data_IF_687140594879
#
_entry.id   IF_687140594879
#
_cell.length_a   1.000
_cell.length_b   1.000
_cell.length_c   1.000
_cell.angle_alpha   90.00
_cell.angle_beta   90.00
_cell.angle_gamma   90.00
#
_symmetry.space_group_name_H-M   'P 1'
#
loop_
_entity.id
_entity.type
_entity.pdbx_description
1 polymer ?
#
# COMPACT_ATOMS: atom_id res chain seq x y z
N UNK A 1 23.64 -22.36 -8.16
CA UNK A 1 21.87 -21.71 -7.54
C UNK A 1 20.93 -22.50 -6.75
N UNK A 2 20.72 -23.79 -6.74
CA UNK A 2 19.52 -24.73 -6.09
C UNK A 2 19.88 -24.59 -4.62
N UNK A 3 21.08 -24.62 -3.44
CA UNK A 3 21.37 -23.89 -2.83
C UNK A 3 20.88 -22.75 -2.27
N UNK A 4 20.50 -21.97 -3.01
CA UNK A 4 19.86 -20.68 -2.42
C UNK A 4 18.23 -21.42 -2.23
N UNK A 5 17.95 -21.14 -3.43
CA UNK A 5 16.39 -21.72 -3.62
C UNK A 5 16.21 -22.95 -2.38
N UNK A 6 16.75 -24.08 -2.19
CA UNK A 6 16.02 -24.74 -1.22
C UNK A 6 16.07 -24.63 0.40
N UNK A 7 17.30 -23.33 0.29
CA UNK A 7 17.67 -22.37 1.66
C UNK A 7 16.42 -21.33 2.07
N UNK A 8 15.75 -20.70 0.79
CA UNK A 8 14.32 -19.76 1.37
C UNK A 8 13.01 -21.04 1.44
N UNK A 9 13.11 -21.98 0.56
CA UNK A 9 11.86 -23.19 1.23
C UNK A 9 11.85 -23.72 2.50
N UNK A 10 13.18 -23.70 2.88
CA UNK A 10 13.33 -24.59 4.25
C UNK A 10 13.31 -23.08 5.37
N UNK A 11 13.69 -22.06 5.30
CA UNK A 11 13.30 -21.12 6.34
C UNK A 11 11.76 -20.91 5.86
N UNK A 12 10.89 -20.80 4.65
CA UNK A 12 9.36 -20.62 4.70
C UNK A 12 8.74 -21.78 5.41
N UNK A 13 9.72 -23.37 5.21
CA UNK A 13 8.41 -24.67 5.78
C UNK A 13 8.64 -24.15 7.33
N UNK A 14 10.13 -24.03 7.87
CA UNK A 14 10.06 -23.62 8.88
C UNK A 14 9.44 -22.79 9.60
N UNK A 15 8.87 -21.22 9.02
CA UNK A 15 7.98 -20.31 9.41
C UNK A 15 6.90 -20.98 8.93
N UNK A 16 6.20 -21.55 8.63
CA UNK A 16 4.99 -22.38 8.29
C UNK A 16 4.73 -23.13 9.12
N UNK A 17 5.83 -23.59 9.79
CA UNK A 17 5.51 -25.36 11.05
C UNK A 17 5.79 -24.29 12.74
N UNK A 18 6.61 -23.37 12.37
CA UNK A 18 6.49 -22.11 14.07
C UNK A 18 5.28 -21.50 13.82
N UNK A 19 4.54 -21.45 13.12
CA UNK A 19 3.19 -20.11 12.90
C UNK A 19 1.63 -20.95 13.85
N UNK A 20 1.04 -20.03 14.90
CA UNK A 20 1.06 -20.92 15.86
C UNK A 20 -1.02 -20.07 15.49
N UNK A 21 -1.11 -19.36 14.24
CA UNK A 21 -2.26 -18.97 14.09
C UNK A 21 -3.20 -19.97 13.47
N UNK A 22 -4.25 -19.91 13.24
CA UNK A 22 -5.30 -19.98 11.96
C UNK A 22 -4.80 -19.21 10.72
N UNK A 23 -5.49 -20.37 9.98
CA UNK A 23 -4.57 -20.07 8.37
C UNK A 23 -5.91 -18.77 7.85
N UNK A 24 -5.42 -17.85 7.05
CA UNK A 24 -5.76 -16.68 6.79
C UNK A 24 -6.54 -17.62 5.08
N UNK A 25 -8.04 -18.03 5.50
CA UNK A 25 -8.83 -18.05 4.34
C UNK A 25 -9.17 -17.25 3.36
N UNK A 26 -9.05 -16.87 2.07
CA UNK A 26 -9.40 -15.98 1.30
C UNK A 26 -10.89 -15.75 1.59
N UNK A 27 -11.58 -14.39 0.78
CA UNK A 27 -13.23 -14.54 1.34
C UNK A 27 -14.29 -15.08 0.39
N UNK A 28 -13.16 -15.05 -0.80
CA UNK A 28 -13.57 -15.70 -2.32
C UNK A 28 -13.03 -17.13 -2.26
N UNK A 29 -13.17 -17.93 -2.96
CA UNK A 29 -12.21 -19.40 -3.41
C UNK A 29 -12.61 -19.07 -4.61
N UNK A 30 -11.36 -18.37 -5.75
CA UNK A 30 -11.48 -18.16 -6.95
C UNK A 30 -11.50 -19.48 -7.58
N UNK A 31 -12.38 -19.54 -8.90
CA UNK A 31 -12.56 -20.41 -9.59
C UNK A 31 -11.17 -20.70 -10.42
N UNK A 32 -10.93 -21.72 -10.86
CA UNK A 32 -9.51 -22.01 -12.34
C UNK A 32 -10.57 -21.53 -13.42
N UNK A 33 -10.12 -21.41 -14.63
CA UNK A 33 -10.35 -21.38 -16.29
C UNK A 33 -11.25 -22.74 -16.29
N UNK A 34 -10.56 -23.96 -15.61
CA UNK A 34 -11.38 -24.95 -15.47
C UNK A 34 -12.46 -25.57 -14.77
N UNK A 35 -12.89 -24.63 -14.00
CA UNK A 35 -13.97 -24.52 -12.63
C UNK A 35 -13.68 -24.99 -11.39
N UNK A 36 -12.36 -25.26 -11.01
CA UNK A 36 -12.16 -25.64 -9.98
C UNK A 36 -11.31 -25.19 -8.72
N UNK A 37 -11.88 -25.15 -7.57
CA UNK A 37 -11.69 -24.32 -6.56
C UNK A 37 -10.17 -24.30 -5.79
N UNK A 38 -9.47 -23.11 -6.12
CA UNK A 38 -7.60 -23.68 -5.41
C UNK A 38 -7.29 -22.52 -4.90
N UNK A 39 -7.11 -22.68 -3.61
CA UNK A 39 -6.63 -21.75 -2.36
C UNK A 39 -5.86 -22.01 -1.73
N UNK A 40 -4.43 -21.25 -1.31
CA UNK A 40 -3.88 -21.23 -0.75
C UNK A 40 -3.64 -20.51 0.32
N UNK A 41 -4.02 -21.37 1.61
CA UNK A 41 -4.20 -20.75 3.21
C UNK A 41 -3.14 -20.71 4.09
N UNK A 42 -2.48 -19.40 4.14
CA UNK A 42 -1.10 -19.77 4.77
C UNK A 42 -1.55 -19.15 6.43
N UNK A 43 -1.08 -19.78 7.27
CA UNK A 43 -1.04 -19.81 8.78
C UNK A 43 -0.16 -18.54 9.40
N UNK A 44 -1.04 -17.66 9.86
CA UNK A 44 -0.25 -16.28 10.53
C UNK A 44 0.93 -16.72 11.05
N UNK A 45 2.15 -15.71 10.90
CA UNK A 45 3.13 -15.51 11.10
C UNK A 45 3.46 -14.48 11.54
N UNK A 46 3.85 -14.63 12.90
CA UNK A 46 4.42 -13.72 14.12
C UNK A 46 6.01 -13.25 14.02
N UNK A 47 6.27 -12.45 13.09
CA UNK A 47 7.55 -11.65 13.98
C UNK A 47 7.81 -10.46 15.13
N UNK A 48 8.20 -11.38 15.56
CA UNK A 48 8.64 -10.38 17.11
C UNK A 48 9.98 -9.58 16.58
N UNK A 49 9.87 -8.48 16.85
CA UNK A 49 11.44 -7.40 17.41
C UNK A 49 11.55 -6.91 18.60
N UNK A 50 12.56 -7.30 18.90
CA UNK A 50 13.67 -6.74 20.24
C UNK A 50 13.68 -5.44 20.18
N UNK A 51 14.27 -5.02 21.08
CA UNK A 51 14.49 -3.45 21.77
C UNK A 51 15.68 -2.59 20.14
N UNK A 52 16.21 -4.09 19.54
CA UNK A 52 17.48 -3.42 18.54
C UNK A 52 16.85 -3.25 17.17
N UNK A 53 15.89 -3.74 16.91
CA UNK A 53 14.62 -4.36 16.29
C UNK A 53 15.20 -5.60 15.44
N UNK A 54 15.69 -6.47 16.11
CA UNK A 54 16.11 -7.68 15.25
C UNK A 54 14.68 -8.85 15.27
N UNK A 55 14.13 -9.31 14.19
CA UNK A 55 13.21 -9.99 14.14
C UNK A 55 13.48 -10.95 14.88
N UNK A 56 12.79 -11.63 15.33
CA UNK A 56 12.27 -13.09 15.99
C UNK A 56 11.11 -13.73 15.94
N UNK A 57 11.18 -15.21 16.47
CA UNK A 57 9.41 -15.76 16.65
C UNK A 57 9.55 -16.19 17.94
N UNK A 58 8.09 -15.79 17.92
CA UNK A 58 8.03 -15.99 20.01
C UNK A 58 8.95 -15.70 20.66
N UNK A 59 9.98 -14.36 20.10
CA UNK A 59 10.52 -14.01 21.18
C UNK A 59 11.94 -14.51 21.28
N UNK A 60 12.46 -15.55 20.14
CA UNK A 60 13.78 -16.06 19.99
C UNK A 60 14.32 -15.64 19.01
N UNK A 61 15.13 -15.09 18.44
CA UNK A 61 16.24 -14.36 17.57
C UNK A 61 16.09 -15.32 16.26
N UNK A 62 15.53 -15.32 14.88
CA UNK A 62 15.78 -15.69 14.00
C UNK A 62 17.28 -16.62 13.76
N UNK A 63 18.21 -15.86 13.94
CA UNK A 63 19.48 -15.77 13.31
C UNK A 63 19.96 -17.14 14.59
N UNK A 64 19.22 -16.88 15.77
CA UNK A 64 19.82 -18.30 16.95
C UNK A 64 18.94 -19.47 16.66
N UNK A 65 17.82 -19.16 16.01
CA UNK A 65 17.09 -20.68 15.43
C UNK A 65 17.73 -21.19 14.15
N UNK A 66 18.67 -20.45 13.44
CA UNK A 66 19.25 -20.57 12.35
C UNK A 66 20.72 -21.32 12.89
N UNK A 67 21.02 -21.03 14.00
CA UNK A 67 22.44 -21.90 14.51
C UNK A 67 22.19 -23.17 15.01
N UNK A 68 21.01 -23.10 15.88
CA UNK A 68 21.00 -24.16 16.12
C UNK A 68 20.65 -25.34 15.24
N UNK A 69 20.65 -24.98 13.71
CA UNK A 69 20.57 -25.43 12.58
C UNK A 69 22.16 -25.61 11.75
N UNK A 70 23.35 -25.08 12.49
CA UNK A 70 24.30 -24.84 11.49
C UNK A 70 24.24 -24.54 10.66
N UNK A 71 23.51 -23.54 10.46
CA UNK A 71 23.14 -22.39 9.41
C UNK A 71 23.50 -20.73 10.04
N UNK A 72 24.66 -20.17 9.33
CA UNK A 72 24.49 -18.82 9.02
C UNK A 72 23.75 -17.71 8.21
N UNK A 73 22.49 -17.61 9.24
CA UNK A 73 21.27 -16.48 8.61
C UNK A 73 21.94 -14.85 9.03
N UNK A 74 21.85 -13.99 8.25
CA UNK A 74 21.73 -12.98 8.08
C UNK A 74 20.54 -12.12 7.88
N UNK A 75 20.47 -11.56 8.87
CA UNK A 75 18.60 -10.75 8.97
C UNK A 75 19.28 -9.12 8.88
N UNK A 76 20.79 -8.73 9.39
CA UNK A 76 20.68 -7.25 9.18
C UNK A 76 20.13 -6.28 8.39
N UNK A 77 19.67 -6.73 7.02
CA UNK A 77 19.00 -6.14 5.44
C UNK A 77 17.41 -5.87 6.16
N UNK A 78 17.33 -6.86 7.24
CA UNK A 78 15.68 -7.17 8.19
C UNK A 78 15.12 -6.29 8.56
N UNK A 79 16.88 -5.89 9.69
CA UNK A 79 15.90 -5.09 10.87
C UNK A 79 15.69 -3.75 11.20
N UNK A 80 14.69 -3.53 11.76
CA UNK A 80 13.97 -2.17 11.43
C UNK A 80 15.51 -1.05 12.67
N UNK A 81 15.22 -0.15 12.62
CA UNK A 81 15.93 0.91 13.25
C UNK A 81 15.28 0.86 14.22
N UNK A 82 16.08 1.14 15.46
CA UNK A 82 15.80 1.04 16.85
C UNK A 82 15.05 2.16 17.59
N UNK A 83 15.55 3.61 16.58
CA UNK A 83 14.30 4.38 16.68
C UNK A 83 12.99 4.31 16.63
N UNK A 84 12.68 3.45 15.56
CA UNK A 84 10.98 2.82 14.77
C UNK A 84 10.89 2.38 16.12
N UNK A 85 11.40 1.17 16.05
CA UNK A 85 10.88 0.40 17.38
C UNK A 85 10.71 1.12 18.84
N UNK A 86 11.70 1.94 19.25
CA UNK A 86 11.17 2.88 20.75
C UNK A 86 9.98 3.82 20.21
N UNK A 87 10.28 4.20 19.11
CA UNK A 87 8.94 5.69 18.92
C UNK A 87 8.08 4.22 18.76
N UNK A 88 7.33 3.31 18.09
CA UNK A 88 6.46 1.92 18.49
C UNK A 88 6.19 1.76 19.67
N UNK A 89 6.69 1.47 20.25
CA UNK A 89 7.10 1.09 22.11
C UNK A 89 6.19 2.55 22.70
N UNK A 90 7.43 3.40 23.06
CA UNK A 90 6.28 4.64 23.51
C UNK A 90 5.27 5.00 23.52
N UNK A 91 4.43 4.69 22.14
CA UNK A 91 3.51 5.12 21.85
C UNK A 91 2.15 3.96 21.71
N UNK A 92 2.97 2.85 22.73
CA UNK A 92 1.98 1.66 22.82
C UNK A 92 1.75 1.02 21.17
N UNK A 93 2.53 1.02 20.22
CA UNK A 93 1.97 0.46 19.24
C UNK A 93 2.84 -1.00 19.20
N UNK A 94 1.86 -2.02 19.86
CA UNK A 94 2.12 -3.20 19.94
C UNK A 94 2.62 -4.17 19.15
N UNK A 95 1.63 -3.89 17.96
CA UNK A 95 1.59 -4.69 16.43
C UNK A 95 0.90 -4.00 15.30
N UNK A 96 1.64 -4.40 14.22
CA UNK A 96 0.93 -4.02 12.93
C UNK A 96 0.45 -5.23 12.24
N UNK A 97 -0.41 -5.45 11.81
CA UNK A 97 -1.28 -6.86 11.06
C UNK A 97 -0.91 -6.56 9.62
N UNK A 98 -0.38 -6.90 8.54
CA UNK A 98 -0.71 -6.97 7.02
C UNK A 98 -1.14 -8.48 6.67
N UNK A 99 -2.67 -8.59 5.85
CA UNK A 99 -3.59 -9.11 5.41
C UNK A 99 -3.72 -9.26 4.14
N UNK A 100 -3.35 -10.39 3.54
CA UNK A 100 -3.65 -10.64 2.18
C UNK A 100 -4.97 -11.48 1.91
N UNK A 101 -5.72 -11.11 1.56
CA UNK A 101 -7.60 -11.99 1.40
C UNK A 101 -7.94 -12.02 0.07
N UNK A 102 -7.13 -12.48 -0.81
CA UNK A 102 -7.70 -12.53 -2.10
C UNK A 102 -8.21 -11.34 -3.44
N UNK A 103 -9.28 -10.36 -2.31
CA UNK A 103 -9.51 -9.14 -2.44
C UNK A 103 -8.81 -8.05 -2.17
N UNK A 104 -8.04 -8.00 -1.64
CA UNK A 104 -6.88 -7.30 -1.35
C UNK A 104 -5.86 -7.01 -0.23
N UNK A 105 -5.37 -5.81 0.08
CA UNK A 105 -4.34 -6.30 1.17
C UNK A 105 -4.55 -5.60 2.12
N UNK A 106 -4.88 -5.64 3.46
CA UNK A 106 -5.72 -5.41 4.77
C UNK A 106 -4.14 -4.54 5.63
N UNK A 107 -3.96 -2.82 6.13
CA UNK A 107 -2.95 -3.15 6.98
C UNK A 107 -4.29 -2.38 8.40
N UNK A 108 -3.33 -3.18 9.38
CA UNK A 108 -4.50 -2.92 10.57
C UNK A 108 -3.07 -2.33 11.78
N UNK A 109 -3.55 -1.91 12.83
CA UNK A 109 -2.05 -1.01 13.87
C UNK A 109 -2.97 -1.64 14.87
N UNK A 110 -2.60 -2.24 15.84
CA UNK A 110 -3.53 -2.81 17.24
C UNK A 110 -4.75 -3.44 17.33
N UNK A 111 -5.14 -4.31 15.97
CA UNK A 111 -6.31 -4.43 15.62
C UNK A 111 -7.49 -3.64 15.27
N UNK A 112 -7.17 -2.10 14.67
CA UNK A 112 -7.59 -1.57 13.90
C UNK A 112 -7.58 -1.45 12.66
N UNK A 113 -8.68 -1.59 11.71
CA UNK A 113 -8.40 -1.81 10.11
C UNK A 113 -8.47 -0.36 9.72
N UNK A 114 -7.07 0.17 8.85
CA UNK A 114 -6.61 1.16 8.11
C UNK A 114 -7.06 1.01 6.77
N UNK A 115 -6.82 2.13 5.93
CA UNK A 115 -7.18 2.20 4.58
C UNK A 115 -6.59 1.09 4.25
N UNK A 116 -7.05 0.29 3.34
CA UNK A 116 -6.55 -1.40 2.49
C UNK A 116 -6.09 -1.04 0.85
N UNK A 117 -5.45 -1.59 0.25
CA UNK A 117 -5.19 -1.59 -1.16
C UNK A 117 -6.25 -2.82 -1.44
N UNK A 118 -7.11 -2.20 -2.05
CA UNK A 118 -8.32 -3.11 -3.23
C UNK A 118 -8.02 -3.26 -4.47
N UNK A 119 -8.18 -4.13 -5.15
CA UNK A 119 -7.92 -4.82 -6.38
C UNK A 119 -8.85 -5.46 -7.16
N UNK A 120 -9.25 -5.41 -8.41
CA UNK A 120 -10.26 -6.75 -9.55
C UNK A 120 -8.86 -7.36 -10.42
N UNK A 121 -10.02 -8.01 -10.53
CA UNK A 121 -8.59 -8.78 -12.08
C UNK A 121 -8.18 -7.52 -12.91
N UNK A 122 -9.05 -7.27 -13.40
CA UNK A 122 -8.54 -6.04 -14.47
C UNK A 122 -7.58 -5.24 -14.16
N UNK A 123 -7.79 -4.25 -12.36
CA UNK A 123 -6.35 -3.97 -12.17
C UNK A 123 -5.27 -4.68 -12.48
N UNK A 124 -5.48 -5.74 -11.91
CA UNK A 124 -3.98 -6.57 -11.52
C UNK A 124 -3.61 -6.53 -12.91
N UNK A 125 -4.56 -6.96 -14.02
CA UNK A 125 -4.04 -7.21 -14.98
C UNK A 125 -2.95 -6.09 -15.82
N UNK A 126 -3.32 -5.04 -15.55
CA UNK A 126 -2.86 -3.30 -15.97
C UNK A 126 -1.83 -3.62 -15.08
N UNK A 127 -2.01 -3.52 -13.85
CA UNK A 127 -0.78 -3.38 -13.41
C UNK A 127 0.97 -4.24 -13.87
N UNK A 128 0.77 -5.64 -14.35
CA UNK A 128 1.61 -6.41 -15.28
C UNK A 128 1.96 -5.93 -16.31
N UNK A 129 1.26 -4.90 -16.84
CA UNK A 129 1.37 -4.35 -18.25
C UNK A 129 1.98 -3.04 -17.79
N UNK A 130 2.27 -2.35 -16.73
CA UNK A 130 2.83 -1.03 -16.23
C UNK A 130 3.98 -1.62 -15.06
N UNK A 131 4.48 -3.01 -15.01
CA UNK A 131 5.48 -2.99 -14.02
C UNK A 131 6.87 -2.69 -14.31
N UNK A 132 7.07 -2.29 -16.05
CA UNK A 132 8.42 -1.92 -16.46
C UNK A 132 8.81 -0.46 -15.43
N UNK A 133 7.57 0.58 -15.87
CA UNK A 133 7.93 1.66 -15.16
C UNK A 133 7.57 2.28 -13.74
N UNK A 134 7.19 1.07 -13.14
CA UNK A 134 7.05 0.87 -11.79
C UNK A 134 8.35 0.52 -10.88
N UNK A 135 9.35 0.45 -11.81
CA UNK A 135 10.78 -0.56 -11.47
C UNK A 135 10.36 -2.30 -11.21
N UNK A 136 9.32 -2.18 -11.20
CA UNK A 136 8.45 -3.86 -10.80
C UNK A 136 9.39 -4.77 -11.88
N UNK A 137 10.10 -6.22 -11.45
CA UNK A 137 10.38 -7.01 -12.15
C UNK A 137 9.01 -7.78 -13.06
N UNK A 138 8.99 -7.52 -13.81
CA UNK A 138 7.61 -7.82 -14.97
C UNK A 138 7.41 -9.60 -15.13
N UNK A 139 8.91 -10.14 -14.94
CA UNK A 139 8.95 -11.62 -14.78
C UNK A 139 7.76 -12.00 -13.51
N UNK A 140 8.48 -11.41 -12.23
CA UNK A 140 7.96 -11.61 -11.19
C UNK A 140 6.38 -11.84 -10.86
N UNK A 141 5.69 -10.52 -11.69
CA UNK A 141 4.74 -9.97 -11.60
C UNK A 141 3.58 -10.96 -12.02
N UNK A 142 4.08 -11.28 -13.24
CA UNK A 142 3.34 -12.19 -14.45
C UNK A 142 3.06 -13.38 -13.58
N UNK A 143 3.93 -13.69 -12.71
CA UNK A 143 4.05 -15.06 -11.76
C UNK A 143 3.13 -14.88 -10.79
N UNK A 144 3.37 -14.19 -10.36
CA UNK A 144 2.34 -13.98 -8.94
C UNK A 144 0.87 -12.95 -8.64
N UNK A 145 0.94 -12.38 -10.04
CA UNK A 145 -0.46 -12.04 -10.35
C UNK A 145 -1.71 -13.13 -10.21
N UNK A 146 -1.51 -14.34 -10.50
CA UNK A 146 -2.31 -15.31 -10.55
C UNK A 146 -2.59 -16.42 -9.16
N UNK A 147 -1.29 -16.16 -8.46
CA UNK A 147 -0.98 -16.37 -7.48
C UNK A 147 -1.62 -15.41 -5.89
N UNK A 148 -1.97 -14.12 -6.01
CA UNK A 148 -2.14 -13.05 -5.65
C UNK A 148 -3.96 -12.87 -5.05
N UNK A 149 -4.60 -13.83 -5.92
CA UNK A 149 -6.22 -13.37 -5.53
C UNK A 149 -6.84 -14.60 -5.05
N UNK A 150 -5.61 -15.41 -5.20
CA UNK A 150 -6.20 -17.33 -4.09
C UNK A 150 -5.13 -17.17 -2.88
N UNK A 151 -4.39 -16.29 -2.50
CA UNK A 151 -3.68 -16.02 -1.35
C UNK A 151 -4.48 -15.82 -0.39
N UNK A 152 -4.25 -16.71 0.94
CA UNK A 152 -4.82 -15.94 2.28
C UNK A 152 -3.23 -16.06 2.88
N UNK A 153 -2.36 -14.39 3.77
CA UNK A 153 -1.31 -14.18 4.20
C UNK A 153 -1.74 -13.28 5.89
N UNK A 154 -1.44 -14.07 6.85
CA UNK A 154 -1.16 -13.10 7.97
C UNK A 154 -0.27 -13.19 8.43
N UNK A 155 0.73 -11.66 8.07
CA UNK A 155 1.55 -11.34 8.75
C UNK A 155 2.12 -9.93 10.06
N UNK A 156 2.34 -10.66 11.09
CA UNK A 156 1.90 -9.77 12.29
C UNK A 156 3.45 -9.73 12.60
N UNK A 157 3.67 -8.09 12.37
CA UNK A 157 4.96 -7.45 13.56
C UNK A 157 4.62 -7.20 14.92
N UNK A 158 5.11 -7.56 15.08
CA UNK A 158 4.88 -7.53 17.11
C UNK A 158 5.99 -6.36 17.40
N UNK A 159 5.80 -5.22 18.00
CA UNK A 159 7.19 -4.30 19.14
C UNK A 159 7.18 -4.83 20.60
N UNK A 160 7.77 -4.42 21.64
CA UNK A 160 8.02 -4.47 22.18
C UNK A 160 7.17 -3.49 22.97
N UNK A 161 6.45 -3.94 24.41
CA UNK A 161 5.11 -3.59 24.94
C UNK A 161 5.87 -2.75 25.98
N UNK A 162 5.18 -1.47 26.11
CA UNK A 162 5.41 -0.42 27.31
C UNK A 162 5.55 -1.16 28.32
N UNK A 163 6.71 -0.65 29.35
CA UNK A 163 5.95 -1.09 30.41
C UNK A 163 4.83 -0.56 31.56
N UNK A 164 3.98 -1.89 32.00
CA UNK A 164 2.77 -1.53 32.58
C UNK A 164 1.75 -1.18 31.42
N UNK A 165 1.85 -1.76 30.14
CA UNK A 165 0.70 -1.51 29.15
C UNK A 165 0.66 -2.85 29.42
N UNK A 166 -1.31 -2.92 29.32
CA UNK A 166 -2.02 -4.20 28.49
C UNK A 166 -1.86 -4.51 27.66
N UNK A 167 -1.62 -6.09 27.13
CA UNK A 167 -1.47 -6.67 25.83
C UNK A 167 -2.77 -6.33 24.93
N UNK A 168 -2.41 -5.83 23.90
CA UNK A 168 -3.53 -5.58 22.80
C UNK A 168 -3.50 -6.77 21.99
N UNK A 169 -5.14 -7.47 22.29
CA UNK A 169 -5.60 -8.48 21.25
C UNK A 169 -5.16 -8.17 19.89
N UNK A 170 -4.88 -9.21 18.87
CA UNK A 170 -4.68 -9.59 17.33
C UNK A 170 -6.30 -9.11 16.70
N UNK A 171 -6.43 -8.31 15.81
CA UNK A 171 -7.81 -8.71 15.15
C UNK A 171 -8.27 -9.95 15.20
N UNK A 172 -9.41 -10.25 14.87
CA UNK A 172 -10.45 -11.04 14.39
C UNK A 172 -10.02 -11.93 13.35
N UNK A 173 -9.79 -12.99 13.18
CA UNK A 173 -9.18 -13.81 12.16
C UNK A 173 -9.51 -13.55 10.77
N UNK A 174 -11.22 -13.58 10.79
CA UNK A 174 -11.58 -13.15 9.76
C UNK A 174 -11.88 -11.69 9.44
N UNK A 175 -11.39 -10.99 8.09
CA UNK A 175 -11.51 -9.44 8.26
C UNK A 175 -12.59 -9.76 6.54
N UNK A 176 -13.35 -8.73 6.64
CA UNK A 176 -13.99 -8.77 5.74
C UNK A 176 -13.41 -7.24 4.87
N UNK A 177 -12.85 -7.38 3.37
CA UNK A 177 -12.36 -5.85 3.18
C UNK A 177 -13.69 -5.49 2.34
N UNK A 178 -14.09 -4.02 2.30
CA UNK A 178 -15.29 -3.97 1.79
C UNK A 178 -14.56 -3.33 0.66
N UNK A 179 -15.09 -3.72 -0.79
CA UNK A 179 -14.94 -3.03 -1.84
C UNK A 179 -15.34 -1.21 -1.93
N UNK A 180 -14.38 -0.51 -2.74
CA UNK A 180 -14.67 0.86 -3.12
C UNK A 180 -16.64 0.65 -3.35
N UNK A 181 -17.13 1.29 -2.88
CA UNK A 181 -18.31 1.86 -3.25
C UNK A 181 -19.09 3.45 -3.36
N UNK A 182 -19.12 3.54 -3.92
CA UNK A 182 -19.93 5.65 -4.13
C UNK A 182 -20.83 5.93 -2.90
N UNK A 183 -20.33 6.75 -2.43
CA UNK A 183 -21.00 7.49 -1.10
C UNK A 183 -22.73 7.48 -1.71
N UNK A 184 -23.76 7.44 -1.11
CA UNK A 184 -25.01 8.17 -1.77
C UNK A 184 -25.15 9.87 -1.70
N UNK A 185 -24.61 9.86 -0.56
CA UNK A 185 -24.43 11.21 -0.07
C UNK A 185 -23.74 12.20 -1.35
N UNK A 186 -24.09 13.73 -1.38
CA UNK A 186 -23.38 14.42 -2.45
C UNK A 186 -22.11 14.96 -1.85
N UNK A 187 -21.01 15.10 -2.81
CA UNK A 187 -19.45 15.07 -2.17
C UNK A 187 -20.29 16.62 -1.81
N UNK A 188 -18.93 16.65 -0.52
CA UNK A 188 -19.05 18.33 0.09
C UNK A 188 -17.90 19.41 -0.79
N UNK A 189 -17.14 18.81 -0.97
CA UNK A 189 -16.49 19.52 -2.17
C UNK A 189 -15.91 19.05 -3.61
N UNK A 190 -16.23 19.24 -5.02
CA UNK A 190 -15.84 18.60 -5.78
C UNK A 190 -14.78 20.15 -6.74
N UNK A 191 -13.46 19.21 -6.94
CA UNK A 191 -12.67 19.82 -7.41
C UNK A 191 -11.98 19.16 -8.31
N UNK A 192 -12.13 19.63 -9.72
CA UNK A 192 -10.95 19.00 -10.90
C UNK A 192 -10.64 19.46 -11.86
N UNK A 193 -9.59 19.54 -12.38
CA UNK A 193 -8.40 20.15 -13.33
C UNK A 193 -7.25 19.18 -13.74
N UNK A 194 -7.39 19.81 -14.91
CA UNK A 194 -6.14 18.84 -16.14
C UNK A 194 -4.66 19.65 -15.78
N UNK A 195 -3.89 19.01 -16.06
CA UNK A 195 -2.61 18.96 -15.78
C UNK A 195 -1.79 18.07 -17.41
N UNK A 196 -1.22 19.45 -17.88
CA UNK A 196 -0.68 19.00 -19.59
C UNK A 196 0.85 19.11 -19.48
N UNK A 197 1.31 17.89 -19.65
CA UNK A 197 2.89 18.29 -19.78
C UNK A 197 3.10 18.28 -21.54
N UNK A 198 4.38 19.19 -21.55
CA UNK A 198 4.76 19.54 -23.15
C UNK A 198 5.70 18.51 -23.58
N UNK A 199 6.62 18.60 -24.51
CA UNK A 199 7.41 17.46 -24.85
C UNK A 199 8.67 17.83 -24.16
N UNK A 200 8.80 18.60 -23.44
CA UNK A 200 10.26 19.31 -22.91
C UNK A 200 9.93 18.76 -21.13
N UNK A 201 8.63 18.01 -21.09
CA UNK A 201 8.01 17.47 -19.59
C UNK A 201 7.87 18.61 -18.99
N UNK A 202 7.45 19.96 -19.06
CA UNK A 202 6.97 21.03 -18.63
C UNK A 202 5.56 21.19 -18.34
N UNK A 203 4.87 21.17 -16.62
CA UNK A 203 3.25 21.01 -17.20
C UNK A 203 2.79 22.22 -17.23
N UNK A 204 1.56 22.68 -17.79
CA UNK A 204 0.75 23.37 -17.59
C UNK A 204 -0.90 22.91 -16.84
N UNK A 205 -1.08 24.31 -15.89
CA UNK A 205 -2.19 23.86 -15.38
C UNK A 205 -3.20 24.52 -15.68
N UNK A 206 -4.21 24.79 -16.08
CA UNK A 206 -4.92 25.40 -16.71
C UNK A 206 -4.66 26.91 -17.90
N UNK A 207 -4.12 26.08 -18.47
CA UNK A 207 -3.30 26.74 -19.49
C UNK A 207 -2.20 27.38 -19.25
N UNK A 208 -2.00 27.98 -18.06
CA UNK A 208 -0.49 28.38 -17.34
C UNK A 208 0.51 27.55 -16.79
N UNK A 209 1.49 27.52 -17.80
CA UNK A 209 2.78 26.97 -17.72
C UNK A 209 3.57 27.07 -16.18
N UNK A 210 4.18 26.22 -15.89
CA UNK A 210 4.94 26.08 -14.61
C UNK A 210 6.37 27.21 -14.94
N UNK A 211 6.38 27.44 -16.19
CA UNK A 211 7.15 28.73 -16.33
C UNK A 211 6.69 30.40 -16.29
N UNK A 212 5.25 29.85 -16.46
CA UNK A 212 4.59 31.53 -16.71
C UNK A 212 4.72 31.77 -14.64
N UNK A 213 4.24 30.61 -13.74
CA UNK A 213 3.77 30.79 -12.42
C UNK A 213 5.29 31.24 -11.63
N UNK A 214 6.44 30.65 -12.34
CA UNK A 214 7.32 31.57 -11.63
C UNK A 214 7.65 32.86 -12.07
N UNK A 215 6.94 33.26 -13.64
CA UNK A 215 7.12 34.82 -13.66
C UNK A 215 6.19 35.15 -12.60
N UNK A 216 5.15 35.09 -12.38
CA UNK A 216 4.36 35.21 -11.37
C UNK A 216 4.81 35.51 -9.56
N UNK A 217 5.80 35.22 -9.58
CA UNK A 217 6.65 35.42 -8.18
C UNK A 217 6.41 33.83 -7.42
N UNK A 218 5.55 32.34 -7.70
CA UNK A 218 5.90 31.18 -7.60
C UNK A 218 7.44 30.39 -7.73
N UNK A 219 7.68 29.91 -6.63
CA UNK A 219 9.09 29.12 -6.49
C UNK A 219 9.61 28.47 -7.41
N UNK A 220 10.90 29.14 -7.87
CA UNK A 220 11.37 28.87 -9.04
C UNK A 220 11.73 27.11 -9.33
N UNK A 221 12.26 26.97 -7.69
CA UNK A 221 12.53 25.43 -7.52
C UNK A 221 11.16 24.30 -7.25
N UNK A 222 10.08 24.75 -7.62
CA UNK A 222 8.96 23.91 -7.51
C UNK A 222 9.32 22.47 -8.54
N UNK A 223 9.80 21.43 -8.13
CA UNK A 223 9.77 20.61 -9.21
C UNK A 223 8.80 19.68 -9.66
N UNK A 224 8.40 20.35 -11.03
CA UNK A 224 7.42 20.38 -11.59
C UNK A 224 7.73 19.00 -12.85
N UNK A 225 8.39 19.85 -13.24
CA UNK A 225 8.80 19.38 -15.04
C UNK A 225 9.16 17.83 -14.63
N UNK A 226 9.25 17.17 -15.50
CA UNK A 226 9.15 15.36 -15.87
C UNK A 226 10.43 15.74 -16.55
N UNK A 227 11.71 14.64 -15.49
CA UNK A 227 12.70 14.66 -16.39
C UNK A 227 12.29 13.98 -17.31
N UNK A 228 13.45 14.15 -18.43
CA UNK A 228 13.19 13.94 -20.02
C UNK A 228 13.18 11.99 -20.57
N UNK A 229 13.94 11.04 -19.74
CA UNK A 229 14.00 10.12 -18.61
C UNK A 229 12.67 9.60 -18.62
N UNK A 230 11.67 10.10 -18.24
CA UNK A 230 10.11 9.84 -17.65
C UNK A 230 9.30 9.95 -18.82
N UNK A 231 9.85 11.11 -19.39
CA UNK A 231 9.05 11.42 -20.87
C UNK A 231 8.97 10.59 -21.58
N UNK A 232 10.47 10.06 -22.06
CA UNK A 232 10.59 8.94 -23.04
C UNK A 232 9.85 7.40 -22.51
N UNK A 233 10.33 7.16 -21.46
CA UNK A 233 9.71 6.13 -20.99
C UNK A 233 8.01 6.15 -20.69
N UNK A 234 7.23 6.91 -20.43
CA UNK A 234 5.49 7.26 -20.75
C UNK A 234 5.39 6.95 -22.12
N UNK A 235 5.84 7.31 -23.34
CA UNK A 235 6.17 7.64 -24.46
C UNK A 235 6.36 5.67 -24.88
N UNK A 236 7.10 5.54 -24.77
CA UNK A 236 7.49 4.07 -24.91
C UNK A 236 6.38 2.94 -24.10
N UNK A 237 5.88 3.26 -23.90
CA UNK A 237 4.90 2.35 -22.75
C UNK A 237 3.22 3.24 -23.32
N UNK A 238 3.59 3.86 -24.25
CA UNK A 238 2.21 4.79 -24.65
C UNK A 238 1.03 5.21 -23.43
N UNK A 239 1.88 5.67 -21.96
CA UNK A 239 0.98 6.24 -21.48
C UNK A 239 0.40 7.29 -21.75
N UNK A 240 -0.25 7.61 -22.27
CA UNK A 240 -0.94 9.32 -23.16
C UNK A 240 -1.70 9.99 -21.73
N UNK A 241 -2.32 9.37 -20.59
CA UNK A 241 -2.53 10.48 -19.51
C UNK A 241 -2.83 9.17 -18.23
N UNK A 242 -2.85 9.78 -16.93
CA UNK A 242 -3.15 9.33 -16.01
C UNK A 242 -4.00 10.45 -15.06
N UNK A 243 -5.10 9.31 -14.38
CA UNK A 243 -6.12 10.09 -13.55
C UNK A 243 -5.75 9.86 -12.16
N UNK A 244 -5.91 10.42 -11.23
CA UNK A 244 -5.29 10.59 -9.88
C UNK A 244 -7.41 10.76 -9.09
N UNK A 245 -7.81 10.31 -8.56
CA UNK A 245 -9.05 10.53 -8.22
C UNK A 245 -9.29 10.15 -6.73
N UNK A 246 -9.41 10.89 -5.90
CA UNK A 246 -10.15 11.03 -4.30
C UNK A 246 -11.83 10.98 -4.18
N UNK A 247 -11.87 9.69 -3.87
CA UNK A 247 -13.78 10.00 -3.59
C UNK A 247 -13.91 9.81 -1.93
N UNK A 248 -15.27 9.44 -2.16
CA UNK A 248 -15.49 8.90 -0.43
C UNK A 248 -15.05 7.69 0.37
N UNK A 249 -14.93 6.82 -0.81
CA UNK A 249 -14.92 5.33 -0.75
C UNK A 249 -13.42 4.69 -1.06
N UNK A 250 -12.25 6.11 -1.50
CA UNK A 250 -11.13 5.83 -1.90
C UNK A 250 -10.18 6.73 -3.24
N UNK A 251 -8.93 6.24 -2.91
CA UNK A 251 -7.95 7.31 -3.99
C UNK A 251 -8.02 5.61 -5.04
N UNK A 252 -8.37 6.02 -6.25
CA UNK A 252 -8.16 5.75 -7.53
C UNK A 252 -7.40 6.27 -8.18
N UNK A 253 -6.55 5.30 -9.05
CA UNK A 253 -5.58 5.88 -10.30
C UNK A 253 -5.64 5.57 -11.60
N UNK A 254 -5.98 5.80 -12.76
CA UNK A 254 -6.56 5.52 -13.41
C UNK A 254 -5.05 5.28 -14.95
N UNK A 255 -4.61 4.50 -15.41
CA UNK A 255 -3.89 4.94 -16.78
C UNK A 255 -4.38 4.33 -17.97
N UNK A 256 -4.21 5.93 -18.71
CA UNK A 256 -5.21 5.56 -20.31
C UNK A 256 -6.59 4.94 -20.28
N UNK A 257 -7.15 5.58 -18.66
CA UNK A 257 -8.14 4.97 -18.59
C UNK A 257 -9.13 3.64 -18.08
N UNK A 258 -7.90 2.50 -17.97
CA UNK A 258 -8.40 1.76 -17.16
C UNK A 258 -7.60 1.42 -15.82
N UNK A 259 -8.35 1.14 -14.79
CA UNK A 259 -7.67 1.33 -13.65
C UNK A 259 -6.74 0.55 -12.63
N UNK A 260 -6.17 0.98 -12.01
CA UNK A 260 -4.79 0.42 -11.26
C UNK A 260 -5.83 0.31 -9.39
N UNK A 261 -4.76 -0.60 -9.09
CA UNK A 261 -5.21 -1.08 -7.38
C UNK A 261 -5.48 0.05 -6.65
N UNK A 262 -6.30 -0.05 -5.97
CA UNK A 262 -6.60 1.57 -5.61
C UNK A 262 -6.57 1.16 -3.98
N UNK A 263 -6.43 2.61 -2.98
CA UNK A 263 -6.91 2.60 -1.78
C UNK A 263 -8.55 2.56 -1.72
N UNK A 264 -8.53 1.99 -0.86
CA UNK A 264 -10.21 2.05 -0.26
C UNK A 264 -9.94 2.24 1.43
N UNK A 265 -10.68 3.51 1.81
CA UNK A 265 -11.30 3.77 3.28
C UNK A 265 -12.58 3.92 3.48
N UNK A 266 -13.23 4.11 4.37
CA UNK A 266 -14.57 4.03 5.29
C UNK A 266 -14.17 5.38 6.13
N UNK A 267 -15.49 6.00 6.44
CA UNK A 267 -15.35 6.76 7.25
C UNK A 267 -14.61 6.37 8.72
N UNK A 268 -15.14 5.00 9.25
CA UNK A 268 -14.33 4.24 10.21
C UNK A 268 -13.02 4.11 10.47
N UNK A 269 -12.48 3.53 8.62
CA UNK A 269 -11.02 3.85 8.48
C UNK A 269 -10.36 4.58 8.97
N UNK A 270 -10.57 5.89 8.04
CA UNK A 270 -10.06 7.09 8.39
C UNK A 270 -10.16 7.67 9.97
N UNK A 271 -11.57 6.96 10.52
CA UNK A 271 -11.15 7.82 11.90
C UNK A 271 -9.93 6.64 13.28
N UNK A 272 -9.62 5.33 12.42
CA UNK A 272 -8.61 4.47 13.12
C UNK A 272 -7.29 5.29 12.66
N UNK A 273 -7.14 6.03 11.71
CA UNK A 273 -5.95 6.80 11.06
C UNK A 273 -5.78 7.93 11.93
N UNK A 274 -6.80 8.57 11.77
CA UNK A 274 -6.36 9.60 13.21
C UNK A 274 -6.38 9.16 14.45
N UNK A 275 -6.92 8.10 15.18
CA UNK A 275 -6.69 7.56 16.54
C UNK A 275 -4.62 7.07 16.81
N UNK A 276 -4.46 6.62 15.40
CA UNK A 276 -2.69 5.77 15.35
C UNK A 276 -2.16 7.29 15.30
N UNK A 277 -2.49 8.06 14.72
CA UNK A 277 -1.97 9.78 14.00
C UNK A 277 -1.71 10.60 15.47
N UNK A 278 -2.84 10.10 16.27
CA UNK A 278 -2.91 11.11 17.82
C UNK A 278 -1.53 10.35 18.66
N UNK A 279 -1.92 8.97 18.15
CA UNK A 279 -1.36 7.85 19.73
C UNK A 279 0.45 8.34 19.19
N UNK A 280 0.58 8.34 17.49
CA UNK A 280 2.32 7.89 17.57
C UNK A 280 2.66 9.54 17.76
N UNK A 281 1.86 10.87 17.46
CA UNK A 281 2.40 11.60 18.14
C UNK A 281 1.80 12.85 19.13
N UNK A 282 1.74 12.16 20.00
CA UNK A 282 1.12 12.24 21.01
C UNK A 282 1.49 13.27 21.87
N UNK A 283 3.23 13.11 21.97
CA UNK A 283 4.36 13.73 22.85
C UNK A 283 4.80 15.16 22.15
N UNK A 284 4.24 15.85 20.92
CA UNK A 284 4.64 16.76 20.19
C UNK A 284 3.23 17.21 19.79
N UNK A 285 1.90 16.34 19.62
CA UNK A 285 0.44 17.27 18.78
C UNK A 285 0.04 17.98 20.56
N UNK A 286 -0.41 19.25 20.41
CA UNK A 286 -0.83 19.70 21.56
C UNK A 286 -2.50 18.95 21.30
N UNK A 287 -3.33 19.10 22.46
CA UNK A 287 -4.84 17.92 22.62
C UNK A 287 -5.71 18.92 21.52
N UNK A 288 -4.88 20.57 21.00
CA UNK A 288 -6.38 21.32 19.86
C UNK A 288 -6.11 20.57 18.76
N UNK A 289 -4.49 20.47 18.35
CA UNK A 289 -4.55 19.60 17.14
C UNK A 289 -5.14 18.36 16.98
N UNK A 290 -4.77 17.32 17.67
CA UNK A 290 -5.15 16.18 18.48
C UNK A 290 -6.62 15.84 18.08
N UNK A 291 -7.75 16.98 18.58
CA UNK A 291 -9.23 17.09 18.60
C UNK A 291 -9.25 17.60 16.76
N UNK A 292 -8.76 18.62 16.32
CA UNK A 292 -8.63 18.92 14.79
C UNK A 292 -8.45 18.00 13.95
N UNK A 293 -7.78 17.10 14.21
CA UNK A 293 -7.10 15.49 13.03
C UNK A 293 -7.60 14.90 13.68
N UNK A 294 -9.12 14.81 14.50
CA UNK A 294 -9.96 13.48 14.86
C UNK A 294 -11.32 13.48 14.49
N UNK A 295 -11.52 15.35 14.30
CA UNK A 295 -12.56 15.95 13.56
C UNK A 295 -12.52 16.33 12.12
N UNK A 296 -11.72 16.26 11.41
CA UNK A 296 -10.90 16.75 10.32
C UNK A 296 -10.95 15.33 9.41
N UNK A 297 -10.16 14.38 9.91
CA UNK A 297 -9.73 12.99 8.86
C UNK A 297 -11.16 12.23 8.43
N UNK A 298 -12.25 12.25 9.09
CA UNK A 298 -13.22 11.59 8.27
C UNK A 298 -14.02 12.69 7.48
N UNK A 299 -13.77 13.78 7.74
CA UNK A 299 -14.69 14.53 6.92
C UNK A 299 -13.69 14.37 5.39
N UNK A 300 -12.78 14.12 5.30
CA UNK A 300 -11.92 13.83 3.75
C UNK A 300 -12.71 12.67 2.95
N UNK A 301 -13.02 11.71 3.46
CA UNK A 301 -14.33 11.13 2.75
C UNK A 301 -15.54 11.53 2.06
N UNK A 302 -15.80 13.01 2.26
CA UNK A 302 -16.60 13.72 1.73
C UNK A 302 -16.06 14.60 0.24
N UNK A 303 -14.95 14.82 0.47
CA UNK A 303 -14.26 15.43 -0.95
C UNK A 303 -14.25 14.66 -2.27
N UNK A 304 -14.66 15.26 -3.54
CA UNK A 304 -14.81 14.31 -4.63
C UNK A 304 -13.45 15.22 -5.95
N UNK A 305 -11.84 14.71 -5.63
CA UNK A 305 -11.02 15.35 -6.14
C UNK A 305 -11.08 14.72 -7.06
N UNK A 306 -10.50 15.19 -8.42
CA UNK A 306 -10.38 14.46 -9.80
C UNK A 306 -9.13 14.93 -10.23
N UNK A 307 -7.64 14.57 -10.44
CA UNK A 307 -6.57 15.35 -11.63
C UNK A 307 -6.32 14.47 -12.93
N UNK A 308 -6.50 15.29 -13.97
CA UNK A 308 -6.10 14.70 -15.04
C UNK A 308 -5.01 15.02 -15.78
N UNK A 309 -4.00 13.90 -16.13
CA UNK A 309 -2.84 14.55 -16.04
C UNK A 309 -2.44 14.06 -17.65
N UNK A 310 -2.26 14.82 -18.71
CA UNK A 310 -1.90 14.24 -19.84
C UNK A 310 -0.25 14.55 -20.01
N UNK A 311 0.04 13.36 -20.49
CA UNK A 311 1.88 13.65 -21.47
C UNK A 311 2.05 13.60 -22.83
N UNK A 312 2.46 13.68 -23.16
CA UNK A 312 3.39 14.16 -24.45
C UNK A 312 3.19 12.62 -25.53
N UNK A 313 2.75 13.21 -26.23
CA UNK A 313 2.11 11.59 -27.42
C UNK A 313 3.69 10.66 -27.81
N UNK A 314 3.91 10.31 -28.36
CA UNK A 314 4.82 9.21 -28.53
C UNK A 314 4.48 9.36 -30.18
N UNK A 315 5.82 9.36 -31.57
CA UNK A 315 5.61 9.40 -32.57
C UNK A 315 4.68 8.40 -33.55
N UNK A 316 3.78 8.97 -33.56
CA UNK A 316 3.01 8.55 -35.02
C UNK A 316 2.16 7.39 -33.94
N UNK A 317 1.79 7.99 -32.51
CA UNK A 317 0.86 7.39 -31.40
C UNK A 317 -0.81 7.64 -32.01
N UNK A 318 -1.90 6.47 -31.90
CA UNK A 318 -3.27 7.43 -32.41
C UNK A 318 -3.38 7.87 -30.75
N UNK A 319 -4.30 9.35 -30.79
CA UNK A 319 -4.94 9.76 -29.52
C UNK A 319 -5.76 8.89 -28.41
N UNK A 320 -5.58 8.41 -27.48
CA UNK A 320 -6.59 7.80 -26.41
C UNK A 320 -7.59 9.14 -25.94
N UNK A 321 -8.73 8.72 -26.12
CA UNK A 321 -9.43 9.85 -25.57
C UNK A 321 -9.32 9.74 -23.83
N UNK A 322 -9.29 10.89 -23.34
CA UNK A 322 -8.85 11.37 -21.99
C UNK A 322 -10.72 11.56 -21.28
N UNK A 323 -11.11 10.69 -19.84
CA UNK A 323 -12.21 10.64 -20.26
C UNK A 323 -11.98 11.04 -18.00
N UNK A 324 -12.21 11.68 -17.58
CA UNK A 324 -12.48 11.56 -16.27
C UNK A 324 -13.42 11.20 -15.73
N UNK A 325 -13.26 9.82 -15.13
CA UNK A 325 -14.17 9.10 -14.62
C UNK A 325 -14.85 9.52 -13.61
#
# INVERSE_FOLDING_TARGET
MMRKSALVVLVVIGMLLAACGPAMVPSAAPKTETGETFVIALPRIVITLDAKGKPGLEGVALEEIAKTFGMALDLSAYSVDPAYVNWMTNSNIQHIELRQTGAGLALLVNGALMPHIGWSDSSLNQLTDLAPLLWLRQDMVKKFVPIVSRLGLDLVLKFPAQAGAKAIPYAADQIALAGAAPAKDPASAVVKFEIKYDAQGVPAILGISAQDLVAMGFDPNLPLALHPYYVEMLQLNNVQHLEIRSKSDGLFVYINGTPLPNIVWDGKMLGSVADVVVQLYQTVLSEDYAKLIKQFAPLISNADVGIMIHFPLAKGAVPIPAKMH
#
